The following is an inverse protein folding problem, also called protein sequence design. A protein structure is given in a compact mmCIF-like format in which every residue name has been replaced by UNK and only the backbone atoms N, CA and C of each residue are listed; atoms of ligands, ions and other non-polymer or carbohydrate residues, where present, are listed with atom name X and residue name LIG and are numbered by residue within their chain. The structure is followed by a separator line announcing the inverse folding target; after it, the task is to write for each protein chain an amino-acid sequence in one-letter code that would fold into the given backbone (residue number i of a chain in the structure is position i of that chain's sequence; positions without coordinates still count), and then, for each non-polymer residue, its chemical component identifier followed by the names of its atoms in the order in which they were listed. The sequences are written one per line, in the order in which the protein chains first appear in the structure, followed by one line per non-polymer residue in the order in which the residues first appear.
data_IF_754199721335
#
_entry.id   IF_754199721335
#
_cell.length_a   1.000
_cell.length_b   1.000
_cell.length_c   1.000
_cell.angle_alpha   90.00
_cell.angle_beta   90.00
_cell.angle_gamma   90.00
#
_symmetry.space_group_name_H-M   'P 1'
#
loop_
_entity.id
_entity.type
_entity.pdbx_description
1 polymer ?
#
# COMPACT_ATOMS: atom_id res chain seq x y z
N UNK A 1 70.96 -43.73 -39.72
CA UNK A 1 70.16 -42.30 -39.42
C UNK A 1 68.97 -42.44 -40.32
N UNK A 2 67.77 -42.58 -39.35
CA UNK A 2 66.51 -41.48 -40.03
C UNK A 2 65.67 -41.88 -39.00
N UNK A 3 65.57 -40.76 -38.10
CA UNK A 3 64.74 -40.18 -36.86
C UNK A 3 63.52 -40.08 -37.01
N UNK A 4 63.06 -40.99 -36.42
CA UNK A 4 61.67 -41.33 -36.05
C UNK A 4 60.71 -40.24 -35.35
N UNK A 5 60.52 -38.99 -35.77
CA UNK A 5 59.52 -37.72 -34.65
C UNK A 5 58.22 -38.37 -34.41
N UNK A 6 58.03 -38.60 -33.22
CA UNK A 6 56.44 -39.23 -32.62
C UNK A 6 55.93 -37.91 -32.70
N UNK A 7 55.15 -37.30 -32.72
CA UNK A 7 54.03 -36.35 -32.87
C UNK A 7 53.38 -36.50 -31.45
N UNK A 8 53.52 -36.08 -30.29
CA UNK A 8 52.75 -35.81 -29.03
C UNK A 8 51.73 -34.87 -29.04
N UNK A 9 50.17 -35.64 -29.94
CA UNK A 9 49.28 -34.56 -29.72
C UNK A 9 48.68 -34.21 -28.21
N UNK A 10 49.31 -32.99 -27.88
CA UNK A 10 48.41 -32.46 -26.69
C UNK A 10 47.12 -31.77 -26.48
N UNK A 11 46.24 -32.58 -26.63
CA UNK A 11 44.90 -32.21 -26.69
C UNK A 11 44.23 -31.24 -25.58
N UNK A 12 44.64 -30.06 -25.33
CA UNK A 12 44.42 -29.04 -24.56
C UNK A 12 42.74 -29.02 -24.50
N UNK A 13 42.08 -29.36 -23.44
CA UNK A 13 40.70 -29.58 -23.03
C UNK A 13 40.60 -27.80 -22.71
N UNK A 14 40.42 -27.21 -23.72
CA UNK A 14 39.77 -25.50 -23.14
C UNK A 14 38.33 -25.77 -23.41
N UNK A 15 38.09 -26.39 -21.69
CA UNK A 15 36.98 -25.94 -21.32
C UNK A 15 36.25 -24.49 -21.49
N UNK A 16 35.23 -24.58 -22.46
CA UNK A 16 34.42 -23.28 -23.07
C UNK A 16 33.90 -23.43 -21.49
N UNK A 17 34.10 -22.52 -20.69
CA UNK A 17 33.15 -21.81 -19.78
C UNK A 17 31.80 -20.65 -20.67
N UNK A 18 31.04 -22.06 -21.11
CA UNK A 18 29.76 -21.46 -21.60
C UNK A 18 29.30 -20.23 -20.90
N UNK A 19 29.57 -19.13 -20.65
CA UNK A 19 28.66 -17.84 -19.80
C UNK A 19 27.71 -17.71 -19.67
N UNK A 20 26.88 -18.68 -18.85
CA UNK A 20 25.92 -19.06 -18.23
C UNK A 20 25.36 -17.47 -17.99
N UNK A 21 24.19 -17.11 -18.87
CA UNK A 21 23.47 -15.68 -18.14
C UNK A 21 22.95 -15.90 -16.92
N UNK A 22 22.87 -17.26 -16.30
CA UNK A 22 21.96 -17.48 -14.97
C UNK A 22 23.10 -18.10 -13.98
N UNK A 23 23.66 -17.72 -12.90
CA UNK A 23 24.14 -18.03 -11.74
C UNK A 23 23.59 -18.20 -10.51
N UNK A 24 23.48 -19.61 -10.40
CA UNK A 24 22.83 -19.54 -8.85
C UNK A 24 24.15 -19.37 -7.63
N UNK A 25 24.08 -18.47 -6.79
CA UNK A 25 25.04 -17.91 -6.03
C UNK A 25 24.88 -18.84 -4.57
N UNK A 26 23.82 -18.95 -4.01
CA UNK A 26 23.37 -19.98 -2.58
C UNK A 26 22.03 -20.19 -2.59
N UNK A 27 21.70 -21.86 -1.86
CA UNK A 27 20.93 -22.55 -1.23
C UNK A 27 21.42 -23.17 -0.36
N UNK A 28 20.54 -23.65 -0.09
CA UNK A 28 20.64 -24.99 1.57
C UNK A 28 20.83 -26.26 0.48
N UNK A 29 21.41 -26.86 1.04
CA UNK A 29 21.77 -28.67 0.65
C UNK A 29 20.89 -29.63 1.01
N UNK A 30 20.62 -29.25 2.22
CA UNK A 30 19.51 -29.83 3.16
C UNK A 30 18.88 -29.02 3.98
N UNK A 31 17.75 -29.37 4.26
CA UNK A 31 16.65 -29.08 5.31
C UNK A 31 15.49 -29.76 5.53
N UNK A 32 14.32 -29.42 6.18
CA UNK A 32 13.45 -30.20 6.82
C UNK A 32 12.50 -29.85 6.21
N UNK A 33 11.41 -30.83 6.20
CA UNK A 33 9.95 -30.17 5.25
C UNK A 33 9.40 -29.41 6.03
N UNK A 34 8.64 -28.22 5.44
CA UNK A 34 8.22 -27.29 5.70
C UNK A 34 9.12 -26.02 6.42
N UNK A 35 10.76 -26.45 5.34
CA UNK A 35 11.37 -25.50 6.55
C UNK A 35 11.93 -24.32 5.04
N UNK A 36 11.65 -23.04 4.98
CA UNK A 36 12.57 -21.81 4.05
C UNK A 36 13.59 -22.35 3.26
N UNK A 37 13.28 -23.05 2.21
CA UNK A 37 14.33 -22.90 0.70
C UNK A 37 14.67 -21.16 0.17
N UNK A 38 15.45 -20.66 0.48
CA UNK A 38 15.39 -20.01 -0.44
C UNK A 38 16.88 -20.11 -1.16
N UNK A 39 16.80 -19.44 -2.91
CA UNK A 39 17.63 -19.39 -4.01
C UNK A 39 17.84 -18.84 -4.75
N UNK A 40 19.22 -17.60 -3.76
CA UNK A 40 19.59 -16.54 -4.38
C UNK A 40 20.61 -17.05 -5.87
N UNK A 41 20.12 -16.59 -6.83
CA UNK A 41 21.06 -16.44 -8.22
C UNK A 41 21.36 -14.94 -9.04
N UNK A 42 22.13 -14.96 -9.38
CA UNK A 42 22.26 -13.57 -10.56
C UNK A 42 21.71 -14.15 -11.68
N UNK A 43 21.42 -13.03 -12.65
CA UNK A 43 21.40 -13.06 -14.03
C UNK A 43 21.97 -12.35 -14.86
N UNK A 44 23.33 -12.53 -15.06
CA UNK A 44 24.49 -11.35 -15.96
C UNK A 44 23.43 -10.42 -17.22
N UNK A 45 22.77 -9.55 -16.63
CA UNK A 45 22.17 -8.96 -17.56
C UNK A 45 21.48 -7.74 -16.88
N UNK A 46 21.05 -6.42 -17.35
CA UNK A 46 20.60 -5.50 -16.51
C UNK A 46 18.87 -5.69 -17.35
N UNK A 47 18.02 -5.39 -17.02
CA UNK A 47 16.52 -5.58 -17.32
C UNK A 47 15.90 -3.80 -17.45
N UNK A 48 15.48 -3.23 -18.53
CA UNK A 48 14.67 -1.64 -18.09
C UNK A 48 13.42 -2.13 -17.15
N UNK A 49 12.61 -3.04 -16.98
CA UNK A 49 11.85 -3.08 -16.11
C UNK A 49 11.96 -5.18 -15.62
N UNK A 50 11.88 -4.92 -14.41
CA UNK A 50 12.59 -6.05 -13.58
C UNK A 50 11.26 -7.60 -13.35
N UNK A 51 10.05 -6.08 -13.40
CA UNK A 51 9.29 -6.83 -12.57
C UNK A 51 7.94 -7.11 -13.75
N UNK A 52 8.08 -6.61 -15.09
CA UNK A 52 7.25 -6.83 -16.13
C UNK A 52 7.75 -8.34 -16.83
N UNK A 53 6.65 -8.52 -16.70
CA UNK A 53 6.64 -10.83 -17.18
C UNK A 53 6.43 -10.21 -18.64
N UNK A 54 6.18 -9.51 -19.48
CA UNK A 54 6.50 -9.87 -20.94
C UNK A 54 7.96 -9.26 -21.42
N UNK A 55 8.36 -8.55 -20.62
CA UNK A 55 9.83 -8.20 -20.96
C UNK A 55 11.05 -9.40 -20.39
N UNK A 56 10.76 -9.77 -19.06
CA UNK A 56 11.26 -11.16 -18.59
C UNK A 56 10.76 -11.49 -17.61
N UNK A 57 10.74 -12.86 -17.67
CA UNK A 57 9.70 -13.98 -16.91
C UNK A 57 11.04 -14.68 -16.70
N UNK A 58 10.76 -15.09 -14.67
CA UNK A 58 11.61 -15.65 -14.51
C UNK A 58 11.21 -16.47 -13.71
N UNK A 59 11.40 -18.33 -13.84
CA UNK A 59 10.62 -19.25 -13.10
C UNK A 59 12.32 -20.42 -12.23
N UNK A 60 11.68 -21.00 -11.53
CA UNK A 60 12.21 -21.98 -10.90
C UNK A 60 11.15 -23.07 -11.45
N UNK A 61 11.83 -23.79 -11.93
CA UNK A 61 11.02 -25.33 -12.20
C UNK A 61 11.98 -26.21 -11.25
N UNK A 62 10.92 -26.44 -9.97
CA UNK A 62 11.23 -27.48 -9.16
C UNK A 62 10.12 -28.82 -8.99
N UNK A 63 10.92 -29.95 -9.11
CA UNK A 63 10.88 -31.35 -9.20
C UNK A 63 10.89 -32.30 -8.11
N UNK A 64 9.91 -32.11 -7.66
CA UNK A 64 9.79 -33.16 -6.37
C UNK A 64 10.09 -34.39 -6.14
N UNK A 65 10.03 -35.22 -5.23
CA UNK A 65 10.52 -36.88 -5.15
C UNK A 65 9.68 -37.11 -5.35
N UNK A 66 8.03 -36.65 -5.22
CA UNK A 66 6.61 -37.30 -5.71
C UNK A 66 6.87 -36.95 -6.89
N UNK A 67 7.51 -36.38 -7.95
CA UNK A 67 7.26 -36.06 -9.41
C UNK A 67 6.41 -35.48 -9.25
N UNK A 68 6.33 -34.32 -9.12
CA UNK A 68 5.32 -33.05 -9.42
C UNK A 68 6.14 -32.23 -9.69
N UNK A 69 6.12 -31.38 -10.90
CA UNK A 69 7.13 -30.40 -11.27
C UNK A 69 5.98 -29.08 -10.77
N UNK A 70 6.43 -28.44 -10.55
CA UNK A 70 6.50 -27.23 -9.38
C UNK A 70 6.84 -25.93 -10.53
N UNK A 71 6.10 -25.03 -11.24
CA UNK A 71 6.53 -24.10 -11.56
C UNK A 71 6.31 -22.22 -10.61
N UNK A 72 7.63 -22.40 -9.88
CA UNK A 72 7.77 -21.09 -8.59
C UNK A 72 7.97 -20.11 -9.45
N UNK A 73 7.38 -19.23 -9.37
CA UNK A 73 8.55 -17.17 -9.87
C UNK A 73 8.92 -17.28 -9.07
N UNK A 74 9.64 -16.38 -9.72
CA UNK A 74 11.25 -15.54 -8.81
C UNK A 74 10.85 -14.40 -9.49
N UNK A 75 11.89 -13.22 -8.14
CA UNK A 75 11.83 -12.35 -8.16
C UNK A 75 12.93 -11.71 -7.90
N UNK A 76 13.02 -10.21 -8.89
CA UNK A 76 14.37 -9.69 -8.38
C UNK A 76 14.21 -8.78 -6.74
N UNK A 77 15.54 -8.77 -6.37
CA UNK A 77 15.68 -8.19 -5.16
C UNK A 77 16.29 -6.81 -4.77
N UNK A 78 17.42 -7.00 -5.45
CA UNK A 78 18.30 -5.62 -5.78
C UNK A 78 18.79 -5.69 -7.19
N UNK A 79 17.78 -4.84 -8.25
CA UNK A 79 18.26 -4.23 -9.52
C UNK A 79 19.68 -4.34 -9.92
N UNK A 80 20.31 -3.32 -8.92
CA UNK A 80 21.68 -2.98 -9.64
C UNK A 80 22.52 -3.77 -9.17
N UNK A 81 22.82 -4.84 -8.12
CA UNK A 81 22.95 -5.80 -8.01
C UNK A 81 22.80 -7.32 -8.48
N UNK A 82 21.76 -6.88 -9.83
CA UNK A 82 21.26 -8.20 -10.47
C UNK A 82 21.07 -9.43 -9.95
N UNK A 83 20.45 -9.46 -8.70
CA UNK A 83 20.46 -10.24 -7.23
C UNK A 83 18.70 -10.29 -7.62
N UNK A 84 18.68 -11.66 -7.65
CA UNK A 84 16.80 -12.59 -8.04
C UNK A 84 17.01 -13.66 -7.03
N UNK A 85 15.82 -13.90 -6.40
CA UNK A 85 15.41 -14.85 -5.65
C UNK A 85 14.74 -15.87 -6.26
N UNK A 86 14.20 -17.09 -5.41
CA UNK A 86 13.00 -17.95 -5.50
C UNK A 86 13.21 -18.37 -4.48
N UNK A 87 12.06 -18.29 -3.85
CA UNK A 87 11.40 -18.37 -2.04
C UNK A 87 10.61 -19.51 -2.12
N UNK A 88 10.75 -21.24 -1.77
CA UNK A 88 10.08 -22.70 -1.49
C UNK A 88 9.67 -22.85 -0.59
N UNK A 89 9.04 -23.90 -0.38
CA UNK A 89 9.05 -24.65 1.32
C UNK A 89 8.38 -26.16 0.77
N UNK A 90 9.24 -26.81 1.03
CA UNK A 90 8.82 -28.32 0.33
C UNK A 90 7.70 -29.27 0.99
N UNK A 91 6.96 -29.66 0.80
CA UNK A 91 5.98 -30.60 1.16
C UNK A 91 6.44 -31.93 1.40
N UNK A 92 7.26 -32.49 0.57
CA UNK A 92 7.56 -33.76 0.10
C UNK A 92 9.10 -33.86 1.11
N UNK A 93 8.86 -35.10 1.71
CA UNK A 93 10.58 -35.52 2.19
C UNK A 93 11.35 -36.87 1.05
N UNK A 94 12.82 -36.34 1.01
CA UNK A 94 13.59 -36.60 -0.10
C UNK A 94 14.35 -35.80 -1.32
N UNK A 95 14.49 -36.21 -2.23
CA UNK A 95 15.58 -35.42 -3.32
C UNK A 95 14.74 -34.55 -4.36
N UNK A 96 14.85 -33.49 -3.67
CA UNK A 96 14.63 -32.93 -5.03
C UNK A 96 15.44 -32.07 -5.93
N UNK A 97 15.44 -31.48 -7.26
CA UNK A 97 16.10 -30.93 -8.52
C UNK A 97 15.20 -29.60 -8.71
N UNK A 98 16.13 -28.92 -9.47
CA UNK A 98 15.52 -27.54 -9.87
C UNK A 98 16.21 -26.74 -10.86
N UNK A 99 15.89 -26.34 -11.88
CA UNK A 99 16.45 -25.24 -12.67
C UNK A 99 15.94 -24.22 -12.37
N UNK A 100 16.51 -23.09 -12.69
CA UNK A 100 15.84 -21.69 -12.73
C UNK A 100 16.01 -20.93 -14.44
N UNK A 101 14.88 -20.85 -14.82
CA UNK A 101 14.44 -20.22 -16.24
C UNK A 101 14.30 -18.85 -16.37
N UNK A 102 15.20 -18.35 -17.24
CA UNK A 102 15.09 -16.57 -17.30
C UNK A 102 14.14 -16.81 -19.22
N UNK A 103 13.02 -16.10 -19.27
CA UNK A 103 12.44 -15.80 -20.51
C UNK A 103 12.66 -14.38 -20.80
N UNK A 104 13.77 -13.73 -21.70
CA UNK A 104 13.89 -12.67 -21.88
C UNK A 104 13.75 -12.41 -23.39
N UNK A 105 12.76 -11.48 -24.23
CA UNK A 105 12.36 -11.36 -25.53
C UNK A 105 12.71 -12.66 -26.30
N UNK A 106 11.38 -13.49 -25.54
CA UNK A 106 11.37 -14.99 -26.05
C UNK A 106 12.51 -15.58 -26.25
N UNK A 107 13.15 -15.37 -25.92
CA UNK A 107 14.66 -16.40 -25.24
C UNK A 107 14.52 -17.07 -24.13
N UNK A 108 14.91 -18.28 -24.14
CA UNK A 108 14.95 -19.18 -22.66
C UNK A 108 16.44 -19.11 -22.65
N UNK A 109 16.83 -19.15 -21.07
CA UNK A 109 18.19 -19.51 -20.30
C UNK A 109 17.57 -20.36 -19.31
N UNK A 110 18.38 -20.99 -19.47
CA UNK A 110 17.56 -22.34 -17.94
C UNK A 110 19.48 -22.90 -17.45
N UNK A 111 19.77 -22.53 -16.32
CA UNK A 111 20.36 -22.71 -14.92
C UNK A 111 21.32 -24.15 -15.33
N UNK A 112 21.86 -24.63 -14.58
CA UNK A 112 22.14 -26.12 -14.56
C UNK A 112 21.43 -26.43 -13.22
N UNK A 113 21.30 -27.80 -13.55
CA UNK A 113 19.84 -28.40 -12.30
C UNK A 113 20.66 -28.63 -11.32
N UNK A 114 20.26 -28.09 -10.40
CA UNK A 114 20.75 -28.49 -9.01
C UNK A 114 19.75 -29.21 -7.86
N UNK A 115 20.40 -29.63 -6.83
CA UNK A 115 19.67 -30.79 -6.39
C UNK A 115 19.67 -30.34 -4.67
N UNK A 116 18.60 -30.72 -3.68
CA UNK A 116 18.94 -30.65 -2.26
C UNK A 116 17.46 -31.55 -1.82
N UNK A 117 18.16 -31.61 -0.38
CA UNK A 117 17.40 -33.20 0.27
C UNK A 117 16.64 -32.39 1.54
N UNK A 118 15.58 -33.09 1.44
CA UNK A 118 14.24 -32.51 2.43
C UNK A 118 14.03 -33.77 3.23
N UNK A 119 14.47 -33.69 4.94
CA UNK A 119 14.14 -34.51 6.10
C UNK A 119 12.54 -34.45 6.16
N UNK A 120 11.98 -35.34 7.43
CA UNK A 120 11.11 -34.94 7.86
C UNK A 120 11.20 -34.29 8.78
N UNK A 121 9.81 -33.20 8.76
CA UNK A 121 10.17 -32.07 9.59
C UNK A 121 8.75 -32.28 10.86
N UNK A 122 9.16 -31.23 11.61
CA UNK A 122 7.92 -31.17 12.76
C UNK A 122 7.26 -30.21 12.56
N UNK A 123 7.19 -29.27 11.45
CA UNK A 123 6.03 -27.74 11.39
C UNK A 123 4.77 -28.48 10.80
N UNK A 124 3.47 -27.72 10.54
CA UNK A 124 2.09 -28.40 10.75
C UNK A 124 1.93 -27.64 9.31
N UNK A 125 3.00 -27.47 8.53
CA UNK A 125 2.70 -27.34 6.99
C UNK A 125 1.72 -26.65 6.75
N UNK A 126 1.10 -26.04 5.35
CA UNK A 126 0.54 -25.63 4.72
C UNK A 126 -1.11 -25.80 4.87
N UNK A 127 -2.16 -24.99 5.19
CA UNK A 127 -3.72 -25.04 5.26
C UNK A 127 -4.33 -25.19 4.07
N UNK A 128 -5.40 -26.19 3.83
CA UNK A 128 -6.05 -26.31 3.25
C UNK A 128 -7.27 -26.71 3.35
N UNK A 129 -8.50 -26.62 2.34
CA UNK A 129 -10.05 -26.89 2.72
C UNK A 129 -10.30 -28.18 3.69
N UNK A 130 -10.85 -27.87 4.60
CA UNK A 130 -10.89 -30.05 5.16
C UNK A 130 -12.03 -30.39 4.50
N UNK A 131 -12.20 -31.48 3.68
CA UNK A 131 -12.86 -32.01 2.63
C UNK A 131 -13.98 -32.85 3.42
N UNK A 132 -13.36 -33.33 4.43
CA UNK A 132 -14.49 -33.73 6.24
C UNK A 132 -15.24 -32.93 6.75
N UNK A 133 -15.69 -31.57 6.77
CA UNK A 133 -15.75 -30.68 7.82
C UNK A 133 -15.75 -29.47 7.17
N UNK A 134 -16.97 -28.82 6.50
CA UNK A 134 -16.89 -27.59 6.05
C UNK A 134 -17.12 -26.19 7.28
N UNK A 135 -16.54 -26.57 8.29
CA UNK A 135 -16.22 -25.62 9.47
C UNK A 135 -14.95 -25.14 9.78
N UNK A 136 -14.00 -26.15 9.37
CA UNK A 136 -12.53 -26.33 9.77
C UNK A 136 -11.57 -25.90 8.31
N UNK A 137 -10.79 -25.63 8.68
CA UNK A 137 -9.01 -25.77 7.59
C UNK A 137 -8.74 -26.76 8.58
N UNK A 138 -7.50 -27.23 7.50
CA UNK A 138 -6.88 -28.49 7.28
C UNK A 138 -5.46 -28.49 7.48
N UNK A 139 -4.07 -28.20 8.46
CA UNK A 139 -3.07 -28.30 8.29
C UNK A 139 -2.81 -29.91 7.29
N UNK A 140 -1.62 -29.87 6.57
CA UNK A 140 -0.68 -30.78 5.73
C UNK A 140 -0.88 -32.20 6.98
N UNK A 141 -0.76 -31.89 8.36
CA UNK A 141 -0.08 -32.75 9.05
C UNK A 141 -1.39 -33.43 10.01
N UNK A 142 -2.36 -32.69 8.91
CA UNK A 142 -3.95 -33.30 9.69
C UNK A 142 -4.36 -32.16 11.03
N UNK A 143 -3.65 -31.82 11.27
CA UNK A 143 -4.43 -30.61 12.73
C UNK A 143 -5.32 -29.93 12.05
N UNK A 144 -6.42 -29.97 12.86
CA UNK A 144 -7.75 -29.04 12.33
C UNK A 144 -7.16 -26.90 12.83
N UNK A 145 -7.55 -26.12 12.13
CA UNK A 145 -7.39 -25.38 12.09
C UNK A 145 -9.00 -23.95 12.01
N UNK A 146 -8.94 -23.84 13.18
CA UNK A 146 -9.82 -22.05 12.86
C UNK A 146 -9.45 -20.97 13.25
N UNK A 147 -9.82 -20.21 12.35
CA UNK A 147 -8.92 -18.70 12.47
C UNK A 147 -10.25 -17.77 13.36
N UNK A 148 -9.47 -17.42 14.35
CA UNK A 148 -9.97 -16.55 15.50
C UNK A 148 -9.08 -15.05 15.36
N UNK A 149 -9.89 -14.15 15.17
CA UNK A 149 -8.72 -12.87 14.96
C UNK A 149 -9.03 -11.68 14.83
N UNK A 150 -8.53 -10.81 14.39
CA UNK A 150 -8.86 -9.41 14.31
C UNK A 150 -8.55 -8.42 12.78
N UNK A 151 -9.42 -7.75 12.40
CA UNK A 151 -8.96 -6.96 11.23
C UNK A 151 -8.15 -5.81 11.55
N UNK A 152 -7.05 -5.66 11.35
CA UNK A 152 -5.47 -4.83 11.47
C UNK A 152 -5.28 -4.57 10.44
N UNK A 153 -6.23 -3.37 9.84
CA UNK A 153 -5.88 -2.75 8.56
C UNK A 153 -4.86 -2.27 8.40
N UNK A 154 -4.07 -1.64 9.64
CA UNK A 154 -2.44 -0.89 9.17
C UNK A 154 -2.14 -0.50 10.34
N UNK A 155 -0.85 -0.65 10.78
CA UNK A 155 0.21 -0.22 12.11
C UNK A 155 -0.51 1.29 12.34
N UNK A 156 -0.74 1.84 13.60
CA UNK A 156 -0.50 2.82 13.49
C UNK A 156 0.87 3.88 13.45
N UNK A 157 1.49 4.75 12.41
CA UNK A 157 2.47 5.56 12.03
C UNK A 157 1.79 7.14 13.05
N UNK A 158 2.48 6.94 14.03
CA UNK A 158 2.17 8.48 14.45
C UNK A 158 2.54 9.83 13.98
N UNK A 159 1.71 9.84 13.68
CA UNK A 159 1.48 11.42 12.75
C UNK A 159 1.78 12.65 14.64
N UNK A 160 1.19 11.97 15.53
CA UNK A 160 0.68 13.05 16.62
C UNK A 160 1.52 12.62 17.93
N UNK A 161 2.18 11.54 18.37
CA UNK A 161 3.08 11.03 19.45
C UNK A 161 4.19 10.39 19.01
N UNK A 162 4.93 10.71 19.53
CA UNK A 162 6.25 10.23 19.58
C UNK A 162 6.19 8.67 20.45
N UNK A 163 5.42 8.16 21.02
CA UNK A 163 4.94 6.77 21.92
C UNK A 163 3.66 6.14 21.22
N UNK A 164 4.19 5.83 19.87
CA UNK A 164 3.29 4.78 19.02
C UNK A 164 3.39 3.07 20.05
N UNK A 165 2.34 3.14 20.64
CA UNK A 165 2.10 1.85 21.16
C UNK A 165 1.39 0.82 20.36
N UNK A 166 0.81 1.28 18.82
CA UNK A 166 0.13 0.46 18.49
C UNK A 166 0.42 -0.30 17.16
N UNK A 167 1.39 -1.13 16.98
CA UNK A 167 2.46 -1.51 16.10
C UNK A 167 2.08 -3.06 16.03
N UNK A 168 1.97 -3.50 14.39
CA UNK A 168 1.57 -5.21 14.34
C UNK A 168 2.10 -6.55 15.05
N UNK A 169 3.90 -5.83 15.47
CA UNK A 169 4.66 -6.69 16.88
C UNK A 169 3.39 -6.30 18.13
N UNK A 170 3.07 -5.76 18.46
CA UNK A 170 2.29 -4.96 19.73
C UNK A 170 1.00 -5.83 19.43
N UNK A 171 0.42 -5.34 18.39
CA UNK A 171 -1.06 -6.69 18.50
C UNK A 171 -1.16 -8.20 18.25
N UNK A 172 0.15 -8.51 17.55
CA UNK A 172 0.47 -9.60 17.84
C UNK A 172 1.09 -10.64 18.92
N UNK A 173 1.71 -10.02 19.83
CA UNK A 173 2.18 -10.29 20.84
C UNK A 173 0.70 -10.49 21.56
N UNK A 174 -0.10 -9.46 21.80
CA UNK A 174 -1.27 -9.73 22.65
C UNK A 174 -2.31 -10.41 22.03
N UNK A 175 -2.05 -10.98 20.73
CA UNK A 175 -3.11 -12.08 19.82
C UNK A 175 -2.76 -13.24 20.51
N UNK A 176 -1.23 -13.47 20.30
CA UNK A 176 -0.84 -15.05 20.54
C UNK A 176 -1.02 -14.99 22.21
N UNK A 177 -0.41 -13.88 23.11
CA UNK A 177 -0.72 -14.07 24.73
C UNK A 177 -2.36 -14.42 24.54
N UNK A 178 -3.32 -14.29 24.00
CA UNK A 178 -4.63 -14.91 24.11
C UNK A 178 -5.68 -15.56 23.30
N UNK A 179 -4.74 -16.72 22.53
CA UNK A 179 -4.84 -17.44 21.70
C UNK A 179 -5.60 -16.97 20.38
N UNK A 180 -5.78 -15.23 20.20
CA UNK A 180 -5.78 -15.18 18.58
C UNK A 180 -4.97 -15.19 17.95
N UNK A 181 -5.34 -15.84 16.66
CA UNK A 181 -4.20 -16.86 15.43
C UNK A 181 -4.43 -16.09 14.41
N UNK A 182 -5.66 -15.21 14.16
CA UNK A 182 -5.59 -14.83 12.76
C UNK A 182 -5.36 -13.42 12.47
N UNK A 183 -5.18 -12.89 11.53
CA UNK A 183 -5.22 -11.28 11.10
C UNK A 183 -5.74 -10.88 9.52
N UNK A 184 -6.56 -10.02 9.60
CA UNK A 184 -6.46 -9.41 8.10
C UNK A 184 -5.88 -7.85 8.06
N UNK A 185 -5.56 -7.83 6.99
CA UNK A 185 -4.52 -6.38 7.06
C UNK A 185 -4.45 -6.24 5.81
N UNK A 186 -4.48 -4.20 5.31
CA UNK A 186 -4.39 -3.93 3.70
C UNK A 186 -3.18 -3.57 3.18
N UNK A 187 -2.50 -4.16 1.90
CA UNK A 187 -1.68 -3.43 0.98
C UNK A 187 -2.59 -2.31 0.72
N UNK A 188 -2.33 -1.11 1.05
CA UNK A 188 -2.95 0.41 0.42
C UNK A 188 -1.78 1.39 0.92
N UNK A 189 -1.67 3.01 0.38
CA UNK A 189 -1.04 4.33 -0.13
C UNK A 189 -0.36 3.92 1.52
N UNK A 190 -1.30 4.07 2.57
CA UNK A 190 -0.46 4.15 3.92
C UNK A 190 0.21 3.15 4.63
N UNK A 191 -0.22 1.37 3.79
CA UNK A 191 0.19 0.51 4.72
C UNK A 191 0.90 -0.51 3.80
N UNK A 192 2.03 -0.57 3.34
CA UNK A 192 2.93 -1.45 2.48
C UNK A 192 2.62 -0.59 1.31
N UNK A 193 3.18 0.64 0.78
CA UNK A 193 2.86 0.81 -0.68
C UNK A 193 3.70 0.58 -1.74
N UNK A 194 3.75 -1.05 -2.12
CA UNK A 194 4.28 -1.66 -3.14
C UNK A 194 4.19 -0.94 -4.33
N UNK A 195 2.85 -0.76 -4.96
CA UNK A 195 2.74 -0.10 -6.48
C UNK A 195 2.13 0.82 -6.34
N UNK A 196 2.62 2.57 -6.11
CA UNK A 196 1.86 3.90 -5.90
C UNK A 196 2.06 4.54 -6.76
N UNK A 197 1.82 5.24 -7.32
CA UNK A 197 2.44 6.63 -8.13
C UNK A 197 3.46 7.45 -6.34
N UNK A 198 3.99 7.92 -7.21
CA UNK A 198 5.00 9.01 -5.90
C UNK A 198 4.01 10.19 -5.74
N UNK A 199 4.02 9.69 -4.26
CA UNK A 199 3.25 10.83 -3.64
C UNK A 199 4.19 11.62 -2.58
N UNK A 200 4.24 13.15 -2.87
CA UNK A 200 4.68 13.94 -1.96
C UNK A 200 4.11 14.27 -0.96
N UNK A 201 4.82 13.92 0.00
CA UNK A 201 4.01 13.77 1.53
C UNK A 201 4.58 15.66 2.15
N UNK A 202 4.22 16.54 2.45
CA UNK A 202 4.50 17.66 3.00
C UNK A 202 4.24 17.51 4.37
N UNK A 203 4.35 18.60 5.22
CA UNK A 203 3.87 19.05 6.56
C UNK A 203 2.65 19.50 7.03
N UNK A 204 2.11 18.80 7.55
CA UNK A 204 0.93 18.96 8.31
C UNK A 204 0.95 19.94 9.52
N UNK A 205 0.18 21.53 9.53
CA UNK A 205 -0.60 21.88 10.13
C UNK A 205 -1.42 21.51 11.30
N UNK A 206 -1.83 21.54 12.23
CA UNK A 206 -3.58 21.58 12.75
C UNK A 206 -4.15 22.23 13.59
N UNK A 207 -5.09 22.93 13.65
CA UNK A 207 -5.80 24.18 14.44
C UNK A 207 -6.89 23.05 14.86
N UNK A 208 -6.94 22.98 16.24
CA UNK A 208 -8.56 22.12 16.62
C UNK A 208 -9.20 23.56 17.36
N UNK A 209 -8.70 25.00 17.58
CA UNK A 209 -9.21 25.59 17.82
C UNK A 209 -9.42 25.38 19.44
N UNK A 210 -8.41 25.25 20.31
CA UNK A 210 -8.38 25.33 21.35
C UNK A 210 -8.35 26.73 21.99
N UNK A 211 -7.34 27.58 21.57
CA UNK A 211 -6.71 29.14 21.19
C UNK A 211 -7.01 29.62 20.26
N UNK A 212 -6.50 30.69 20.07
CA UNK A 212 -5.82 31.66 19.16
C UNK A 212 -5.00 31.63 19.04
N UNK A 213 -3.47 31.10 19.55
CA UNK A 213 -2.54 31.15 19.45
C UNK A 213 -1.78 30.45 17.83
N UNK A 214 -2.69 29.77 17.16
CA UNK A 214 -2.00 29.38 15.91
C UNK A 214 -2.82 29.91 14.97
N UNK A 215 -3.37 30.93 15.23
CA UNK A 215 -4.09 32.23 14.48
C UNK A 215 -3.24 33.24 14.02
N UNK A 216 -2.67 33.80 12.90
CA UNK A 216 -2.01 34.74 12.08
C UNK A 216 -2.21 35.86 12.50
N UNK A 217 -4.04 36.31 11.98
CA UNK A 217 -5.05 37.25 12.32
C UNK A 217 -6.00 36.66 11.99
N UNK A 218 -7.14 37.59 12.60
CA UNK A 218 -8.68 37.32 12.57
C UNK A 218 -8.88 38.73 13.04
N UNK A 219 -10.56 38.44 12.33
CA UNK A 219 -11.37 39.60 13.19
C UNK A 219 -11.86 39.19 14.50
N UNK A 220 -12.55 40.41 15.08
CA UNK A 220 -13.07 40.91 16.55
C UNK A 220 -13.93 39.75 16.73
N UNK A 221 -14.78 39.27 15.71
CA UNK A 221 -16.04 38.24 15.77
C UNK A 221 -16.27 36.93 16.02
N UNK A 222 -14.77 36.43 16.82
CA UNK A 222 -14.89 34.68 17.18
C UNK A 222 -14.72 34.90 18.57
N UNK A 223 -15.19 33.85 18.96
CA UNK A 223 -14.85 32.87 20.37
C UNK A 223 -14.50 31.24 20.18
N UNK A 224 -13.46 31.20 21.02
CA UNK A 224 -13.58 29.72 21.12
C UNK A 224 -14.26 28.66 22.18
N UNK A 225 -14.86 27.68 21.92
CA UNK A 225 -15.55 26.50 22.60
C UNK A 225 -14.41 25.52 22.88
N UNK A 226 -14.24 25.02 24.20
CA UNK A 226 -13.78 24.25 24.55
C UNK A 226 -14.61 22.67 25.31
N UNK A 227 -15.68 23.55 25.56
CA UNK A 227 -16.83 21.99 26.13
C UNK A 227 -17.41 21.18 24.97
N UNK A 228 -17.30 20.11 25.37
CA UNK A 228 -17.47 18.88 25.06
C UNK A 228 -18.70 18.52 24.72
N UNK A 229 -19.12 18.04 23.49
CA UNK A 229 -20.95 18.23 22.88
C UNK A 229 -21.19 16.84 22.32
N UNK A 230 -21.82 15.83 22.27
CA UNK A 230 -21.83 14.71 21.55
C UNK A 230 -22.18 14.85 20.19
N UNK A 231 -22.49 15.99 19.98
CA UNK A 231 -23.33 16.79 18.69
C UNK A 231 -22.00 16.76 17.99
N UNK A 232 -20.96 17.55 18.44
CA UNK A 232 -19.82 17.34 17.86
C UNK A 232 -18.34 16.28 18.04
N UNK A 233 -19.09 14.98 18.16
CA UNK A 233 -17.93 14.11 18.28
C UNK A 233 -17.06 14.22 19.30
N UNK A 234 -17.03 15.17 20.59
CA UNK A 234 -15.86 15.19 21.52
C UNK A 234 -14.88 16.07 20.83
N UNK A 235 -15.12 16.94 19.75
CA UNK A 235 -13.69 17.75 19.69
C UNK A 235 -13.26 18.20 20.76
N UNK A 236 -12.09 18.69 20.35
CA UNK A 236 -11.29 19.43 21.86
C UNK A 236 -11.39 20.74 21.64
N UNK A 237 -11.40 21.69 20.58
CA UNK A 237 -12.08 23.30 20.51
C UNK A 237 -12.97 23.21 19.21
N UNK A 238 -13.23 24.52 19.25
CA UNK A 238 -14.69 24.86 18.16
C UNK A 238 -14.53 26.17 18.10
N UNK A 239 -14.20 26.96 16.94
CA UNK A 239 -14.32 28.10 16.65
C UNK A 239 -15.55 28.82 16.32
N UNK A 240 -16.49 29.40 17.31
CA UNK A 240 -17.64 29.97 16.86
C UNK A 240 -17.18 31.49 16.43
N UNK A 241 -18.57 32.02 15.45
CA UNK A 241 -18.35 33.52 14.78
C UNK A 241 -19.12 34.00 15.96
N UNK A 242 -19.53 35.27 16.15
CA UNK A 242 -20.33 35.95 17.09
C UNK A 242 -21.20 37.17 16.73
N UNK A 243 -20.29 37.98 15.39
CA UNK A 243 -20.94 38.88 14.68
C UNK A 243 -21.88 38.62 13.93
N UNK A 244 -22.75 38.88 13.16
CA UNK A 244 -23.40 39.05 11.91
C UNK A 244 -22.84 40.31 10.66
N UNK A 245 -21.54 39.81 10.69
CA UNK A 245 -20.80 40.54 9.31
C UNK A 245 -19.26 40.12 9.02
N UNK A 246 -19.01 40.01 7.94
CA UNK A 246 -18.26 39.12 7.57
C UNK A 246 -16.93 39.15 8.47
N UNK A 247 -16.15 37.79 8.70
CA UNK A 247 -15.63 37.64 9.62
C UNK A 247 -13.95 36.95 8.63
N UNK A 248 -12.92 36.81 9.21
CA UNK A 248 -12.24 36.24 8.88
C UNK A 248 -11.02 35.75 9.87
N UNK A 249 -10.22 34.50 8.81
CA UNK A 249 -8.83 34.20 9.73
C UNK A 249 -7.92 34.01 9.00
N UNK A 250 -6.69 34.07 9.04
CA UNK A 250 -5.53 34.20 8.24
C UNK A 250 -4.23 33.33 8.74
N UNK A 251 -4.02 32.35 8.07
CA UNK A 251 -2.65 31.13 8.50
C UNK A 251 -1.58 32.02 8.11
N UNK A 252 -0.16 31.96 8.60
CA UNK A 252 0.67 32.36 8.42
C UNK A 252 1.78 30.69 7.95
N UNK A 253 2.12 30.16 6.81
CA UNK A 253 3.16 29.32 6.72
C UNK A 253 4.02 29.32 6.11
N UNK A 254 4.99 28.13 6.09
CA UNK A 254 5.94 28.04 4.46
C UNK A 254 5.11 27.71 3.48
N UNK A 255 5.41 27.76 2.18
CA UNK A 255 4.49 27.40 1.25
C UNK A 255 3.36 26.52 1.33
N UNK A 256 2.24 27.02 1.38
CA UNK A 256 0.77 26.27 1.56
C UNK A 256 0.56 25.08 0.13
N UNK A 257 -0.01 24.20 0.32
CA UNK A 257 -0.38 23.33 -0.66
C UNK A 257 -1.83 22.88 -0.98
N UNK A 258 -2.19 22.90 -0.20
CA UNK A 258 -3.67 22.71 0.28
C UNK A 258 -3.87 22.73 1.82
N UNK A 259 -5.78 22.94 1.58
CA UNK A 259 -6.29 22.88 3.25
C UNK A 259 -7.46 21.95 3.47
N UNK A 260 -7.81 22.08 4.48
CA UNK A 260 -8.91 21.35 4.77
C UNK A 260 -10.12 21.77 5.80
N UNK A 261 -10.77 22.23 5.74
CA UNK A 261 -11.08 22.90 7.12
C UNK A 261 -12.90 22.02 7.53
N UNK A 262 -13.02 21.41 8.77
CA UNK A 262 -14.26 21.34 8.94
C UNK A 262 -15.40 21.84 9.51
N UNK A 263 -16.48 21.71 9.55
CA UNK A 263 -17.44 22.88 9.39
C UNK A 263 -18.80 22.14 10.11
N UNK A 264 -19.65 21.93 11.26
CA UNK A 264 -20.69 21.71 11.50
C UNK A 264 -21.56 23.09 10.72
N UNK A 265 -22.84 22.71 10.69
CA UNK A 265 -23.98 23.37 10.33
C UNK A 265 -25.49 22.59 10.27
N UNK A 266 -26.40 23.20 10.54
CA UNK A 266 -27.95 23.21 10.61
C UNK A 266 -28.72 23.64 9.36
N UNK A 267 -28.70 24.95 9.08
CA UNK A 267 -29.62 25.33 8.11
C UNK A 267 -28.91 25.06 6.27
N UNK A 268 -29.16 25.49 5.62
CA UNK A 268 -28.12 25.39 4.36
C UNK A 268 -27.25 26.40 4.36
N UNK A 269 -26.10 25.66 4.02
CA UNK A 269 -25.14 26.24 3.71
C UNK A 269 -24.70 26.51 2.25
N UNK A 270 -24.45 27.29 1.61
CA UNK A 270 -23.93 27.68 0.15
C UNK A 270 -22.28 27.50 0.22
N UNK A 271 -21.76 27.25 -1.04
CA UNK A 271 -20.29 27.60 -1.00
C UNK A 271 -20.00 28.96 -1.20
N UNK A 272 -20.58 30.01 -1.60
CA UNK A 272 -19.86 31.44 -1.05
C UNK A 272 -20.26 31.95 -0.41
N UNK A 273 -20.86 31.06 0.96
CA UNK A 273 -20.96 31.46 2.44
C UNK A 273 -19.35 31.56 2.89
N UNK A 274 -18.82 30.97 2.32
CA UNK A 274 -16.93 30.09 2.89
C UNK A 274 -16.18 30.86 1.80
N UNK A 275 -15.00 31.46 1.88
CA UNK A 275 -14.50 31.62 0.65
C UNK A 275 -13.12 31.71 1.20
N UNK A 276 -12.23 31.09 0.35
CA UNK A 276 -10.94 30.57 0.95
C UNK A 276 -9.90 31.35 -0.12
N UNK A 277 -9.24 31.97 0.38
CA UNK A 277 -8.14 33.33 -0.44
C UNK A 277 -6.39 32.53 0.08
N UNK A 278 -5.81 32.86 -1.47
CA UNK A 278 -4.44 32.66 -0.70
C UNK A 278 -3.63 33.63 -1.50
N UNK A 279 -2.21 34.10 -0.73
CA UNK A 279 -1.58 35.10 -0.75
C UNK A 279 0.10 35.03 -0.96
N UNK A 280 1.12 35.14 -1.72
CA UNK A 280 2.39 34.88 -0.95
C UNK A 280 2.82 36.00 0.09
N UNK A 281 2.61 36.97 -0.39
CA UNK A 281 3.05 38.80 0.52
C UNK A 281 1.79 38.81 1.44
N UNK A 282 0.91 38.39 1.99
CA UNK A 282 0.04 38.91 2.96
C UNK A 282 -1.05 40.23 2.68
N UNK A 283 -0.59 40.73 0.92
CA UNK A 283 -1.16 41.91 0.56
C UNK A 283 -2.15 41.94 -0.68
N UNK A 284 -2.16 41.18 -1.72
CA UNK A 284 -2.75 40.43 -2.96
C UNK A 284 -2.84 39.16 -2.69
N UNK A 285 -4.97 39.20 -2.10
CA UNK A 285 -5.05 37.62 -1.84
C UNK A 285 -5.95 37.25 -2.99
N UNK A 286 -5.99 35.95 -4.21
CA UNK A 286 -6.76 35.41 -4.65
C UNK A 286 -7.58 34.59 -4.45
N UNK A 287 -8.99 34.46 -4.68
CA UNK A 287 -9.89 33.46 -4.58
C UNK A 287 -9.63 32.19 -5.11
N UNK A 288 -9.64 30.98 -4.28
CA UNK A 288 -9.15 30.02 -4.51
C UNK A 288 -10.66 29.26 -4.75
N UNK A 289 -10.63 28.23 -5.47
CA UNK A 289 -11.82 27.00 -5.97
C UNK A 289 -11.72 26.39 -4.88
N UNK A 290 -13.10 26.44 -4.21
CA UNK A 290 -13.54 25.42 -2.85
C UNK A 290 -14.75 24.44 -3.40
N UNK A 291 -14.35 22.74 -2.88
CA UNK A 291 -15.56 22.12 -2.69
C UNK A 291 -15.90 21.48 -1.03
N UNK A 292 -17.00 21.40 -1.47
CA UNK A 292 -17.24 20.25 0.14
C UNK A 292 -17.28 18.94 -0.14
N UNK A 293 -16.85 18.48 0.97
CA UNK A 293 -17.60 16.89 0.80
C UNK A 293 -18.91 16.88 0.79
N UNK A 294 -19.20 15.88 0.61
CA UNK A 294 -20.26 14.57 1.22
C UNK A 294 -20.77 15.07 2.69
N UNK A 295 -22.05 15.86 2.58
CA UNK A 295 -22.52 15.74 4.11
C UNK A 295 -22.79 14.28 5.18
N UNK A 296 -22.53 14.21 6.21
CA UNK A 296 -22.90 13.75 7.35
C UNK A 296 -23.42 14.19 7.82
N UNK A 297 -25.02 13.25 8.15
CA UNK A 297 -26.31 13.51 9.16
C UNK A 297 -25.54 13.26 10.65
N UNK A 298 -25.87 14.23 11.45
CA UNK A 298 -25.77 14.46 12.88
C UNK A 298 -27.18 14.18 13.77
N UNK A 299 -26.84 13.91 15.04
CA UNK A 299 -27.91 14.57 15.91
C UNK A 299 -28.26 15.91 15.73
N UNK A 300 -29.31 16.22 16.41
CA UNK A 300 -29.86 17.69 16.97
C UNK A 300 -30.15 18.88 15.56
N UNK A 301 -30.27 17.99 14.24
CA UNK A 301 -30.08 18.28 12.76
C UNK A 301 -29.18 18.68 12.40
N UNK A 302 -27.81 18.70 13.12
CA UNK A 302 -26.47 18.82 12.70
C UNK A 302 -26.04 18.22 11.24
N UNK A 303 -25.32 19.18 10.44
CA UNK A 303 -24.43 18.10 9.84
C UNK A 303 -23.05 18.61 9.48
N UNK A 304 -22.02 17.39 9.64
CA UNK A 304 -20.85 17.38 9.12
C UNK A 304 -20.48 17.48 7.80
N UNK A 305 -19.07 18.86 7.15
CA UNK A 305 -18.99 18.56 6.08
C UNK A 305 -17.13 19.02 6.17
N UNK A 306 -16.55 18.75 5.45
CA UNK A 306 -14.99 19.25 4.76
C UNK A 306 -15.05 20.17 3.51
N UNK A 307 -14.84 21.50 3.63
CA UNK A 307 -14.52 22.31 2.66
C UNK A 307 -13.09 22.12 2.29
N UNK A 308 -12.63 22.23 1.50
CA UNK A 308 -11.36 21.73 1.10
C UNK A 308 -11.00 22.69 -0.26
N UNK A 309 -9.52 22.26 -0.48
CA UNK A 309 -9.15 22.87 -1.96
C UNK A 309 -7.81 22.02 -2.12
N UNK A 310 -8.10 22.00 -3.77
CA UNK A 310 -7.11 21.11 -4.90
C UNK A 310 -6.05 21.97 -5.53
N UNK A 311 -6.62 23.05 -5.78
CA UNK A 311 -5.43 23.97 -6.86
C UNK A 311 -5.42 25.32 -5.89
N UNK A 312 -4.18 25.60 -5.71
CA UNK A 312 -3.55 26.69 -4.97
C UNK A 312 -3.49 27.88 -6.18
N UNK A 313 -4.63 29.04 -6.33
CA UNK A 313 -4.02 29.75 -7.18
C UNK A 313 -2.47 30.42 -7.32
N UNK A 314 -2.12 30.86 -6.35
CA UNK A 314 -1.32 31.45 -6.09
C UNK A 314 0.50 30.60 -5.78
N UNK A 315 1.39 30.58 -6.73
CA UNK A 315 2.27 30.03 -6.52
C UNK A 315 2.80 30.17 -5.24
N UNK A 316 3.57 29.37 -4.39
CA UNK A 316 4.24 29.84 -3.10
C UNK A 316 3.80 30.46 -2.48
N UNK A 317 1.93 30.55 -2.18
CA UNK A 317 1.22 31.11 -1.18
C UNK A 317 1.76 30.55 0.10
N UNK A 318 1.96 31.87 0.61
CA UNK A 318 2.69 31.21 2.54
C UNK A 318 0.95 31.67 3.41
N UNK A 319 0.13 33.01 2.71
CA UNK A 319 -0.90 32.94 3.61
C UNK A 319 -2.29 32.49 3.25
N UNK A 320 -3.17 31.88 4.21
CA UNK A 320 -4.66 31.35 3.50
C UNK A 320 -5.53 32.28 4.40
N UNK A 321 -6.30 32.81 3.74
CA UNK A 321 -7.61 33.78 4.54
C UNK A 321 -8.66 32.95 4.38
N UNK A 322 -9.29 32.60 5.26
CA UNK A 322 -10.63 32.32 5.14
C UNK A 322 -11.81 33.08 5.55
N UNK A 323 -12.78 33.33 4.69
CA UNK A 323 -13.56 34.54 4.60
C UNK A 323 -15.03 33.69 5.04
N UNK A 324 -15.53 34.40 6.18
CA UNK A 324 -16.88 33.64 6.71
C UNK A 324 -18.02 34.98 6.38
N UNK A 325 -18.74 34.98 5.57
CA UNK A 325 -19.81 36.17 5.04
C UNK A 325 -21.09 36.53 5.66
N UNK A 326 -21.58 37.07 5.56
CA UNK A 326 -22.20 37.69 6.83
C UNK A 326 -23.79 37.07 6.89
N UNK A 327 -24.04 36.46 5.92
CA UNK A 327 -25.36 35.61 5.53
C UNK A 327 -24.94 34.40 6.50
N UNK A 328 -24.31 34.00 7.41
CA UNK A 328 -24.23 32.75 8.12
C UNK A 328 -24.76 33.32 9.46
N UNK A 329 -25.33 32.42 9.98
CA UNK A 329 -25.63 32.91 11.52
C UNK A 329 -24.86 31.81 12.50
N UNK A 330 -24.67 32.43 13.53
CA UNK A 330 -23.70 32.40 14.50
C UNK A 330 -24.47 30.86 15.01
N UNK A 331 -25.72 30.83 15.87
CA UNK A 331 -26.16 29.58 16.00
C UNK A 331 -26.30 28.30 15.29
N UNK A 332 -25.73 28.71 13.82
CA UNK A 332 -26.31 27.48 12.78
C UNK A 332 -24.73 26.86 12.35
N UNK A 333 -23.69 27.68 12.51
CA UNK A 333 -21.48 27.21 12.49
C UNK A 333 -21.38 26.76 13.62
N UNK A 334 -20.27 25.95 13.45
CA UNK A 334 -19.04 25.89 14.05
C UNK A 334 -18.32 24.76 13.30
N UNK A 335 -16.85 25.68 13.79
CA UNK A 335 -15.90 25.37 12.62
C UNK A 335 -14.70 24.21 13.90
N UNK A 336 -14.41 23.13 13.26
CA UNK A 336 -14.18 22.18 14.73
C UNK A 336 -12.38 22.11 14.37
N UNK A 337 -12.29 22.69 13.02
CA UNK A 337 -10.48 22.42 13.23
C UNK A 337 -10.28 22.28 11.45
N UNK A 338 -8.60 23.04 11.19
CA UNK A 338 -8.18 23.03 10.10
C UNK A 338 -7.23 22.53 9.94
N UNK A 339 -7.05 21.25 8.90
CA UNK A 339 -5.44 21.15 8.16
C UNK A 339 -5.12 21.83 7.53
N UNK A 340 -4.03 22.43 7.29
CA UNK A 340 -3.37 22.96 5.87
C UNK A 340 -1.97 22.09 5.69
N UNK A 341 -1.57 21.44 4.85
CA UNK A 341 -0.61 20.76 3.89
C UNK A 341 0.64 22.00 4.02
N UNK A 342 2.25 22.30 3.89
CA UNK A 342 2.70 23.36 3.86
C UNK A 342 4.71 22.85 3.87
N UNK A 343 4.91 23.96 3.38
CA UNK A 343 6.35 23.27 3.15
C UNK A 343 6.75 22.51 1.58
N UNK A 344 8.29 22.03 1.65
CA UNK A 344 8.80 21.13 1.08
C UNK A 344 8.48 19.82 1.49
N UNK A 345 8.15 18.74 0.17
CA UNK A 345 7.78 17.79 0.46
C UNK A 345 8.95 16.82 1.34
N UNK A 346 7.96 16.45 2.09
CA UNK A 346 9.40 15.66 3.29
C UNK A 346 9.68 14.49 3.02
N UNK A 347 8.72 13.93 1.89
CA UNK A 347 8.76 11.99 1.86
C UNK A 347 8.02 12.20 0.63
N UNK A 348 8.93 11.21 -0.72
CA UNK A 348 8.20 11.05 -1.74
C UNK A 348 8.15 9.55 -1.12
N UNK A 349 6.69 8.81 -1.39
CA UNK A 349 6.38 8.02 -1.64
C UNK A 349 7.65 6.72 -2.23
N UNK A 350 8.32 5.54 -1.55
CA UNK A 350 9.78 4.89 -2.15
C UNK A 350 8.86 3.58 -2.80
N UNK A 351 8.30 4.24 -3.91
CA UNK A 351 7.25 3.42 -5.01
C UNK A 351 7.20 4.19 -6.32
N UNK A 352 7.85 3.34 -7.44
CA UNK A 352 7.94 3.76 -8.83
C UNK A 352 6.95 3.98 -9.82
N UNK A 353 5.54 3.62 -9.32
CA UNK A 353 4.26 3.76 -10.51
C UNK A 353 4.02 2.16 -10.62
N UNK A 354 3.39 2.68 -11.59
CA UNK A 354 2.86 1.59 -12.58
C UNK A 354 4.21 0.49 -12.65
N UNK A 355 4.20 -1.31 -12.29
CA UNK A 355 4.79 -2.20 -12.46
C UNK A 355 6.40 -2.11 -12.05
N UNK A 356 6.62 -1.27 -11.14
CA UNK A 356 7.82 -0.76 -10.34
C UNK A 356 7.70 -0.78 -8.91
N UNK A 357 7.98 -2.13 -8.32
CA UNK A 357 7.74 -2.43 -6.75
C UNK A 357 8.63 -2.03 -5.92
N UNK A 358 8.15 -1.29 -4.78
CA UNK A 358 9.04 -0.81 -3.50
C UNK A 358 9.47 -1.93 -3.42
N UNK A 359 11.05 -1.93 -3.28
CA UNK A 359 11.95 -3.04 -2.40
C UNK A 359 11.76 -3.21 -1.32
N UNK A 360 12.06 -1.64 -0.37
CA UNK A 360 11.84 -1.15 0.77
C UNK A 360 10.27 -1.99 1.54
N UNK A 361 9.26 -1.10 0.81
CA UNK A 361 8.01 -1.90 1.46
C UNK A 361 8.03 -3.31 1.49
N UNK A 362 8.45 -3.80 0.21
CA UNK A 362 8.36 -5.54 0.35
C UNK A 362 9.11 -5.91 1.34
N UNK A 363 10.32 -5.54 1.78
CA UNK A 363 11.01 -5.64 2.82
C UNK A 363 9.73 -5.53 4.44
N UNK A 364 9.51 -4.34 4.51
CA UNK A 364 8.34 -4.19 5.33
C UNK A 364 7.39 -5.36 6.01
N UNK A 365 6.65 -5.83 4.37
CA UNK A 365 6.02 -7.02 4.40
C UNK A 365 6.90 -8.80 4.62
N UNK A 366 7.90 -8.45 4.28
CA UNK A 366 9.11 -9.74 4.63
C UNK A 366 9.15 -9.94 6.56
N UNK A 367 9.13 -8.40 6.93
CA UNK A 367 9.32 -8.72 8.31
C UNK A 367 7.93 -9.08 9.11
N UNK A 368 6.47 -8.02 8.81
CA UNK A 368 5.68 -8.70 9.02
C UNK A 368 4.96 -10.19 8.69
N UNK A 369 5.87 -10.67 7.73
CA UNK A 369 4.94 -12.65 7.69
C UNK A 369 6.05 -13.11 8.76
N UNK A 370 7.26 -13.02 8.80
CA UNK A 370 8.21 -13.40 9.80
C UNK A 370 7.83 -13.38 10.80
N UNK A 371 7.19 -12.02 11.68
CA UNK A 371 6.70 -11.75 12.70
C UNK A 371 5.33 -12.80 13.00
N UNK A 372 4.56 -12.89 11.63
CA UNK A 372 3.29 -13.44 11.86
C UNK A 372 3.67 -15.08 12.14
N UNK A 373 4.58 -15.52 11.38
CA UNK A 373 5.25 -16.94 11.73
C UNK A 373 5.97 -17.46 12.99
N UNK A 374 6.24 -16.10 13.56
CA UNK A 374 7.36 -16.37 14.51
C UNK A 374 5.87 -16.46 15.93
N UNK A 375 5.08 -15.49 15.85
CA UNK A 375 3.83 -15.92 16.59
C UNK A 375 2.77 -16.82 16.51
N UNK A 376 2.53 -17.48 15.38
CA UNK A 376 1.81 -18.22 14.82
C UNK A 376 0.44 -17.59 14.47
N UNK A 377 0.50 -16.17 14.10
CA UNK A 377 -0.42 -15.73 13.45
C UNK A 377 -0.74 -15.65 12.18
N UNK A 378 -1.84 -16.19 11.17
CA UNK A 378 -2.48 -16.42 10.12
C UNK A 378 -2.84 -15.29 9.52
N UNK A 379 -2.28 -15.08 8.34
CA UNK A 379 -2.74 -14.11 7.48
C UNK A 379 -3.59 -14.04 6.53
N UNK A 380 -4.54 -13.11 6.41
CA UNK A 380 -5.47 -12.84 5.41
C UNK A 380 -4.91 -11.58 4.56
N UNK A 381 -4.10 -11.66 3.47
CA UNK A 381 -3.47 -10.12 3.16
C UNK A 381 -4.80 -9.83 2.22
N UNK A 382 -5.20 -8.76 2.04
CA UNK A 382 -5.87 -7.77 1.14
C UNK A 382 -5.20 -6.95 0.34
N UNK A 383 -5.53 -7.11 -0.85
CA UNK A 383 -4.44 -6.75 -1.94
C UNK A 383 -5.07 -5.34 -2.52
N UNK A 384 -5.94 -5.21 -2.43
CA UNK A 384 -6.60 -3.97 -2.87
C UNK A 384 -7.68 -3.34 -1.59
N UNK A 385 -8.44 -2.32 -1.94
CA UNK A 385 -9.22 -1.68 -1.01
C UNK A 385 -10.51 -0.67 -1.68
N UNK A 386 -11.84 -0.70 -1.49
CA UNK A 386 -12.75 0.50 -2.54
C UNK A 386 -11.80 1.43 -2.82
N UNK A 387 -11.08 2.54 -2.02
CA UNK A 387 -10.69 3.74 -1.78
C UNK A 387 -10.01 3.74 -3.25
N UNK A 388 -8.99 3.21 -4.00
CA UNK A 388 -8.33 2.68 -4.96
C UNK A 388 -9.09 2.68 -6.53
N UNK A 389 -10.40 2.83 -6.62
CA UNK A 389 -10.86 3.51 -7.52
C UNK A 389 -12.51 3.67 -7.46
N UNK A 390 -12.26 4.79 -6.27
CA UNK A 390 -13.11 5.78 -6.13
C UNK A 390 -12.50 7.08 -6.96
N UNK A 391 -13.21 7.61 -7.78
CA UNK A 391 -12.76 8.82 -8.51
C UNK A 391 -12.86 10.40 -7.82
N UNK A 392 -14.28 10.28 -6.98
CA UNK A 392 -14.46 11.13 -5.99
C UNK A 392 -14.63 11.20 -4.55
N UNK A 393 -14.45 11.76 -3.55
CA UNK A 393 -14.15 11.95 -2.09
C UNK A 393 -15.85 11.06 -1.71
N UNK A 394 -15.64 10.07 -0.53
CA UNK A 394 -16.81 9.55 0.39
C UNK A 394 -17.23 10.71 1.09
N UNK A 395 -18.37 9.82 1.69
CA UNK A 395 -18.75 10.90 2.79
C UNK A 395 -18.08 11.40 4.07
N UNK A 396 -16.78 11.21 4.16
CA UNK A 396 -15.85 11.66 5.35
C UNK A 396 -14.84 12.40 4.29
N UNK A 397 -15.31 12.76 3.47
CA UNK A 397 -14.00 13.49 2.23
C UNK A 397 -12.77 13.48 1.91
N UNK A 398 -13.00 11.83 2.01
CA UNK A 398 -11.32 11.28 1.99
C UNK A 398 -11.69 9.60 0.71
N UNK A 399 -10.79 8.78 0.91
CA UNK A 399 -10.91 7.79 0.01
C UNK A 399 -10.66 7.80 -1.53
N UNK A 400 -10.60 9.41 -2.17
CA UNK A 400 -10.82 9.42 -3.93
C UNK A 400 -9.37 9.07 -4.27
N UNK A 401 -8.70 7.90 -4.40
CA UNK A 401 -7.50 7.59 -4.23
C UNK A 401 -7.45 7.67 -6.03
N UNK A 402 -8.17 6.87 -6.90
CA UNK A 402 -8.12 6.78 -8.31
C UNK A 402 -7.81 7.84 -8.84
N UNK A 403 -7.58 9.41 -8.18
CA UNK A 403 -6.44 10.15 -8.58
C UNK A 403 -4.89 10.00 -8.91
N UNK A 404 -4.74 9.49 -7.88
CA UNK A 404 -3.36 8.64 -7.59
C UNK A 404 -3.35 7.03 -7.86
N UNK A 405 -4.20 6.11 -8.33
CA UNK A 405 -3.96 5.39 -8.47
C UNK A 405 -2.75 4.89 -9.74
N UNK A 406 -1.77 3.83 -10.05
CA UNK A 406 -1.03 4.08 -11.03
C UNK A 406 -1.73 3.23 -11.95
N UNK A 407 -2.67 2.43 -12.53
CA UNK A 407 -3.52 2.17 -13.65
C UNK A 407 -4.29 3.25 -13.97
N UNK A 408 -4.38 4.42 -14.00
CA UNK A 408 -4.88 5.96 -14.23
C UNK A 408 -4.07 6.16 -14.76
N UNK A 409 -4.34 6.43 -16.59
CA UNK A 409 -3.60 7.35 -17.35
C UNK A 409 -2.59 8.81 -17.14
N UNK A 410 -3.45 9.38 -15.73
CA UNK A 410 -2.80 10.50 -15.61
C UNK A 410 -1.57 10.03 -15.16
N UNK A 411 -1.29 9.00 -14.70
CA UNK A 411 -0.19 8.56 -13.76
C UNK A 411 0.66 7.27 -14.35
N UNK A 412 0.76 7.58 -15.97
CA UNK A 412 1.52 6.68 -16.69
C UNK A 412 0.94 5.27 -17.18
N UNK A 413 -0.40 5.00 -16.56
CA UNK A 413 -1.45 3.52 -16.55
C UNK A 413 -1.95 3.74 -17.84
N UNK A 414 -3.11 2.47 -18.11
CA UNK A 414 -3.81 2.53 -19.15
C UNK A 414 -5.45 2.57 -19.07
N UNK A 415 -5.29 3.25 -18.22
CA UNK A 415 -7.06 3.17 -17.75
C UNK A 415 -7.42 4.70 -17.59
N UNK A 416 -8.84 4.95 -18.16
CA UNK A 416 -9.17 6.94 -18.04
C UNK A 416 -10.07 7.09 -17.00
N UNK A 417 -10.57 5.62 -16.63
CA UNK A 417 -11.79 5.93 -15.75
C UNK A 417 -11.37 4.39 -14.90
N UNK A 418 -11.72 4.34 -13.34
CA UNK A 418 -11.83 3.04 -12.82
C UNK A 418 -12.19 1.60 -13.14
N UNK A 419 -13.37 1.82 -13.89
CA UNK A 419 -13.95 0.69 -14.53
C UNK A 419 -12.97 0.22 -15.72
N UNK A 420 -12.16 0.74 -16.23
CA UNK A 420 -11.39 0.08 -17.19
C UNK A 420 -10.20 -0.77 -16.88
N UNK A 421 -10.00 -0.61 -15.55
CA UNK A 421 -8.78 -1.73 -14.89
C UNK A 421 -9.31 -3.24 -14.69
N UNK A 422 -11.16 -3.79 -14.84
CA UNK A 422 -11.36 -4.63 -15.06
C UNK A 422 -11.67 -4.97 -16.51
N UNK A 423 -11.16 -4.37 -17.28
CA UNK A 423 -11.89 -4.09 -18.91
C UNK A 423 -10.25 -4.30 -20.00
N UNK A 424 -9.61 -3.05 -19.73
CA UNK A 424 -8.19 -2.99 -20.50
C UNK A 424 -7.57 -4.55 -20.21
N UNK A 425 -6.73 -4.59 -21.06
CA UNK A 425 -5.61 -5.84 -21.37
C UNK A 425 -4.88 -5.42 -20.84
N UNK A 426 -4.03 -4.62 -21.17
CA UNK A 426 -2.88 -4.22 -20.43
C UNK A 426 -2.56 -4.16 -18.77
N UNK A 427 -4.26 -3.21 -18.56
CA UNK A 427 -4.74 -3.11 -16.92
C UNK A 427 -4.37 -4.77 -16.37
N UNK A 428 -5.11 -5.62 -16.95
CA UNK A 428 -4.99 -7.04 -16.46
C UNK A 428 -3.83 -7.56 -16.27
N UNK A 429 -2.87 -7.16 -17.91
CA UNK A 429 -1.81 -8.08 -17.71
C UNK A 429 -0.45 -7.36 -16.38
N UNK A 430 -0.85 -6.01 -16.20
CA UNK A 430 0.22 -5.59 -14.97
C UNK A 430 -0.15 -6.18 -13.46
N UNK A 431 -1.72 -5.97 -13.23
CA UNK A 431 -2.68 -6.55 -12.42
C UNK A 431 -2.17 -8.08 -11.92
N UNK A 432 -1.81 -9.15 -13.25
CA UNK A 432 -1.71 -10.53 -12.79
C UNK A 432 0.16 -10.28 -12.94
N UNK A 433 1.24 -9.61 -12.96
CA UNK A 433 2.73 -9.55 -12.70
C UNK A 433 2.60 -8.80 -11.52
N UNK A 434 1.62 -7.60 -10.59
CA UNK A 434 1.18 -7.73 -9.75
C UNK A 434 0.96 -9.05 -8.61
N UNK A 435 0.03 -9.53 -8.74
CA UNK A 435 -0.49 -11.16 -8.32
C UNK A 435 0.75 -11.71 -7.94
N UNK A 436 1.53 -12.06 -9.46
CA UNK A 436 2.71 -13.02 -9.17
C UNK A 436 3.87 -12.77 -8.23
N UNK A 437 4.33 -11.15 -8.15
CA UNK A 437 4.99 -10.74 -7.20
C UNK A 437 4.55 -11.29 -5.96
N UNK A 438 3.58 -11.01 -5.53
CA UNK A 438 2.90 -11.51 -4.42
C UNK A 438 3.29 -12.85 -4.22
N UNK A 439 2.74 -13.68 -5.01
CA UNK A 439 3.25 -15.24 -4.64
C UNK A 439 4.88 -15.97 -4.77
N UNK A 440 5.43 -14.97 -5.56
CA UNK A 440 6.67 -15.33 -5.96
C UNK A 440 7.92 -14.86 -4.51
N UNK A 441 7.47 -14.09 -3.90
CA UNK A 441 8.08 -13.04 -2.76
C UNK A 441 7.76 -14.05 -1.39
N UNK A 442 6.33 -13.98 -1.19
CA UNK A 442 5.68 -14.33 0.01
C UNK A 442 4.38 -15.42 -0.04
N UNK A 443 4.02 -16.16 -1.09
CA UNK A 443 3.76 -17.31 -1.22
C UNK A 443 4.20 -19.11 -0.77
N UNK A 444 5.08 -18.89 -0.49
CA UNK A 444 6.53 -19.44 0.60
C UNK A 444 5.59 -19.95 1.87
N UNK A 445 5.61 -19.02 2.52
CA UNK A 445 5.00 -18.94 3.89
C UNK A 445 3.73 -19.44 4.28
N UNK A 446 3.84 -20.59 5.05
CA UNK A 446 2.71 -21.65 5.91
C UNK A 446 1.97 -20.40 6.77
N UNK A 447 2.48 -19.34 7.05
CA UNK A 447 1.19 -18.22 7.76
C UNK A 447 0.76 -17.51 6.64
N UNK A 448 0.64 -17.42 5.48
CA UNK A 448 -0.60 -17.24 4.83
C UNK A 448 -1.54 -17.38 4.37
N UNK A 449 -2.73 -17.20 5.12
CA UNK A 449 -3.89 -17.78 5.22
C UNK A 449 -4.68 -18.16 3.77
N UNK A 450 -5.00 -16.52 3.41
CA UNK A 450 -5.38 -15.88 2.21
C UNK A 450 -5.07 -15.57 1.44
N UNK A 451 -5.44 -14.58 0.17
CA UNK A 451 -5.07 -13.80 -0.23
C UNK A 451 -6.65 -13.27 -0.61
N UNK A 452 -7.15 -11.69 -0.06
CA UNK A 452 -8.11 -11.12 -0.50
C UNK A 452 -7.90 -9.97 -1.80
N UNK A 453 -8.58 -9.98 -2.59
CA UNK A 453 -7.98 -9.19 -3.28
C UNK A 453 -8.45 -7.64 -3.60
N UNK A 454 -9.48 -7.68 -2.86
CA UNK A 454 -10.55 -6.26 -3.02
C UNK A 454 -11.29 -6.19 -1.46
N UNK A 455 -11.18 -5.40 -0.57
CA UNK A 455 -11.78 -5.03 0.64
C UNK A 455 -12.97 -4.29 0.19
N UNK A 456 -13.98 -4.18 0.06
CA UNK A 456 -15.45 -3.39 -0.02
C UNK A 456 -15.61 -2.65 -1.11
N UNK A 457 -15.01 -3.75 -2.25
CA UNK A 457 -15.02 -3.19 -3.59
C UNK A 457 -16.95 -2.61 -4.02
N UNK A 458 -17.88 -3.43 -3.30
CA UNK A 458 -18.82 -2.60 -3.72
C UNK A 458 -18.94 -0.93 -2.98
N UNK A 459 -18.84 -0.10 -1.98
CA UNK A 459 -18.38 0.89 -2.26
C UNK A 459 -17.74 1.40 -3.56
N UNK A 460 -16.70 1.36 -3.88
CA UNK A 460 -16.08 1.76 -5.14
C UNK A 460 -17.32 1.56 -6.14
N UNK A 461 -18.43 0.23 -6.52
CA UNK A 461 -19.31 0.66 -7.34
C UNK A 461 -20.36 1.21 -7.39
N UNK A 462 -20.81 1.96 -6.02
CA UNK A 462 -21.75 3.24 -5.55
C UNK A 462 -21.09 4.43 -5.92
N UNK A 463 -19.90 4.39 -5.88
CA UNK A 463 -19.24 5.80 -6.23
C UNK A 463 -19.96 6.46 -7.92
N UNK A 464 -19.89 5.36 -8.71
CA UNK A 464 -19.95 4.96 -9.90
C UNK A 464 -21.05 5.57 -11.18
N UNK A 465 -22.08 5.85 -10.00
CA UNK A 465 -23.75 6.09 -10.86
C UNK A 465 -23.84 4.70 -11.76
N UNK A 466 -23.47 3.63 -11.49
CA UNK A 466 -23.66 2.11 -12.42
C UNK A 466 -25.45 2.53 -12.14
N UNK A 467 -25.90 2.28 -13.60
CA UNK A 467 -27.23 2.14 -13.77
C UNK A 467 -27.23 0.76 -12.99
N UNK A 468 -28.47 0.55 -12.11
CA UNK A 468 -28.92 -0.47 -11.82
C UNK A 468 -29.76 -1.06 -13.02
N UNK A 469 -28.87 -2.37 -13.59
CA UNK A 469 -29.29 -3.37 -14.34
C UNK A 469 -30.92 -4.00 -14.28
N UNK A 470 -31.68 -3.49 -15.38
CA UNK A 470 -33.33 -4.27 -15.16
C UNK A 470 -33.41 -5.58 -14.86
#
# INVERSE_FOLDING_TARGET
MKNLFVILFIFSWMTISCDRLIKVESYKNEIEQYDKQFIDFKIDKSFENPYDQTEVKVDAKIYSPSKEMVILPCFNIDIDKKLWQARFTPRDTGVYSFEIVCSYKKVLHTSNKFIFRVKQGSKNGFLNIDSSDNYFLRFDNNKKFRGVGLNVGWEFEPKWDSKSKYTFKMFFDEMALNNANTVLTWVCPWNFPIEWSPVKEYKIFVDEFTDFSKIYRYSDGFAINTKNSTVTQNDTGQLLIKKLSDQYIIYKLDTIIKSKIMIYYRENLFIDDIEIFYSMDDQLYTKCKTYFSDKCNLSDNWKRIFLFTEEIPTKNAKYLKIVFRNGIKPENIKIAGIQINYGEAIKTLDCGGLAKYSVKNSQKIDEFINLAEEKGIYIILTLGYHGQFNPVMDAWGANDEWQRNPYNVKNGGPCEQPADFFKNDKAKTYYKNYLRYFVARWGYSTAILAWEFWNEIDIAMRSQNIPESD
#
